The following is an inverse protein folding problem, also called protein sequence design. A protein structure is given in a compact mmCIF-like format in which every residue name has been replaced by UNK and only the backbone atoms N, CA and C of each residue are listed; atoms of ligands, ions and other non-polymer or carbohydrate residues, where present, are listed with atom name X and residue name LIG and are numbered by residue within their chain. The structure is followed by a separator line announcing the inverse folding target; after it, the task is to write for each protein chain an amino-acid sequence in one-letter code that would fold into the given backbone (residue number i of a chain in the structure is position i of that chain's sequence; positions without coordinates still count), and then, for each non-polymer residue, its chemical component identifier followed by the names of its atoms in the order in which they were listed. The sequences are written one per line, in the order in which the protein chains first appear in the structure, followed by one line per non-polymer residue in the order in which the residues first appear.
data_IF_085797099056
#
_entry.id   IF_085797099056
#
_cell.length_a   1.000
_cell.length_b   1.000
_cell.length_c   1.000
_cell.angle_alpha   90.00
_cell.angle_beta   90.00
_cell.angle_gamma   90.00
#
_symmetry.space_group_name_H-M   'P 1'
#
loop_
_entity.id
_entity.type
_entity.pdbx_description
1 polymer ?
#
# COMPACT_ATOMS: atom_id res chain seq x y z
N UNK A 1 11.91 4.50 -20.03
CA UNK A 1 10.70 3.90 -19.50
C UNK A 1 10.24 2.58 -19.81
N UNK A 2 9.63 2.24 -18.43
CA UNK A 2 9.63 0.73 -18.41
C UNK A 2 8.27 0.16 -18.88
N UNK A 3 8.56 -0.78 -19.61
CA UNK A 3 7.43 -1.54 -20.11
C UNK A 3 6.28 -2.27 -18.86
N UNK A 4 5.18 -2.53 -19.40
CA UNK A 4 3.88 -2.92 -18.44
C UNK A 4 4.50 -4.17 -17.96
N UNK A 5 5.27 -5.34 -18.89
CA UNK A 5 5.95 -6.61 -18.31
C UNK A 5 6.67 -6.23 -17.06
N UNK A 6 7.80 -5.52 -17.28
CA UNK A 6 8.91 -5.20 -16.32
C UNK A 6 8.39 -4.69 -14.71
N UNK A 7 7.04 -3.60 -14.58
CA UNK A 7 6.71 -2.94 -13.94
C UNK A 7 5.96 -3.80 -12.97
N UNK A 8 5.26 -4.77 -13.73
CA UNK A 8 4.67 -6.18 -13.40
C UNK A 8 5.71 -7.14 -12.60
N UNK A 9 6.44 -7.24 -13.33
CA UNK A 9 7.43 -8.29 -12.74
C UNK A 9 8.42 -7.70 -11.70
N UNK A 10 8.63 -6.26 -11.67
CA UNK A 10 9.50 -5.98 -10.61
C UNK A 10 8.79 -5.65 -9.23
N UNK A 11 7.71 -5.30 -9.40
CA UNK A 11 6.53 -5.65 -8.19
C UNK A 11 6.11 -6.84 -7.90
N UNK A 12 6.21 -7.85 -8.87
CA UNK A 12 6.21 -8.91 -8.10
C UNK A 12 7.82 -9.50 -7.31
N UNK A 13 8.76 -9.25 -8.03
CA UNK A 13 10.05 -9.29 -7.19
C UNK A 13 9.97 -8.96 -5.60
N UNK A 14 9.78 -7.40 -5.74
CA UNK A 14 9.37 -6.76 -4.33
C UNK A 14 8.68 -7.38 -3.65
N UNK A 15 7.47 -7.84 -4.06
CA UNK A 15 6.45 -8.44 -3.10
C UNK A 15 6.78 -9.84 -2.42
N UNK A 16 7.50 -10.60 -3.41
CA UNK A 16 7.59 -11.93 -2.71
C UNK A 16 9.19 -11.75 -1.96
N UNK A 17 10.07 -11.00 -2.28
CA UNK A 17 10.83 -10.91 -1.30
C UNK A 17 10.88 -10.28 -0.37
N UNK A 18 10.03 -9.19 -0.22
CA UNK A 18 9.73 -8.56 1.01
C UNK A 18 8.54 -9.23 2.43
N UNK A 19 7.95 -10.48 1.72
CA UNK A 19 6.94 -11.03 2.26
C UNK A 19 7.21 -12.67 2.51
N UNK A 20 9.05 -12.76 2.10
CA UNK A 20 9.65 -13.81 2.31
C UNK A 20 8.98 -15.31 1.89
N UNK A 21 8.13 -14.95 0.51
CA UNK A 21 6.92 -15.85 0.33
C UNK A 21 7.44 -17.01 -0.45
N UNK A 22 8.86 -16.71 -0.80
CA UNK A 22 9.64 -18.22 -1.98
C UNK A 22 10.95 -18.20 -1.10
N UNK A 23 11.07 -19.83 -1.61
CA UNK A 23 12.47 -20.22 -0.93
C UNK A 23 13.78 -19.80 -1.86
N UNK A 24 13.38 -19.27 -3.01
CA UNK A 24 14.40 -18.66 -3.80
C UNK A 24 15.17 -17.63 -3.11
N UNK A 25 16.54 -17.46 -3.55
CA UNK A 25 16.98 -16.04 -3.11
C UNK A 25 17.00 -14.68 -3.81
N UNK A 26 16.91 -13.98 -3.93
CA UNK A 26 16.30 -12.93 -4.25
C UNK A 26 16.78 -12.60 -5.93
N UNK A 27 18.40 -12.88 -6.17
CA UNK A 27 19.09 -12.84 -7.55
C UNK A 27 18.82 -14.26 -8.26
N UNK A 28 18.23 -15.19 -7.94
CA UNK A 28 17.27 -16.65 -8.36
C UNK A 28 16.11 -16.07 -8.97
N UNK A 29 15.34 -15.45 -8.30
CA UNK A 29 13.79 -14.88 -8.26
C UNK A 29 14.13 -13.98 -9.54
N UNK A 30 14.98 -12.94 -9.43
CA UNK A 30 15.40 -12.13 -10.51
C UNK A 30 15.69 -12.61 -12.04
N UNK A 31 16.63 -13.58 -11.80
CA UNK A 31 16.82 -14.53 -13.02
C UNK A 31 15.48 -15.16 -13.78
N UNK A 32 14.96 -16.10 -13.21
CA UNK A 32 14.01 -16.56 -13.21
C UNK A 32 12.72 -15.71 -14.04
N UNK A 33 12.34 -14.51 -13.38
CA UNK A 33 11.09 -13.86 -13.77
C UNK A 33 12.01 -12.58 -14.93
N UNK A 34 13.15 -12.25 -14.79
CA UNK A 34 13.53 -11.62 -16.06
C UNK A 34 13.68 -12.64 -17.40
N UNK A 35 14.06 -13.91 -17.30
CA UNK A 35 13.81 -14.94 -18.47
C UNK A 35 12.12 -15.38 -18.39
N UNK A 36 11.48 -15.40 -17.91
CA UNK A 36 9.68 -15.25 -18.55
C UNK A 36 9.30 -13.81 -19.27
N UNK A 37 9.81 -12.73 -18.69
CA UNK A 37 9.38 -11.90 -19.50
C UNK A 37 10.67 -11.39 -20.92
N UNK A 38 11.51 -11.79 -20.93
CA UNK A 38 12.25 -11.70 -22.30
C UNK A 38 13.33 -10.01 -21.97
N UNK A 39 13.04 -9.80 -20.60
CA UNK A 39 14.27 -8.64 -20.06
C UNK A 39 15.54 -8.66 -19.13
N UNK A 40 16.89 -8.24 -19.78
CA UNK A 40 17.39 -8.24 -19.00
C UNK A 40 17.33 -8.16 -17.36
N UNK A 41 18.57 -8.44 -16.88
CA UNK A 41 18.31 -9.07 -15.05
C UNK A 41 18.38 -7.53 -14.74
N UNK A 42 20.23 -6.90 -14.93
CA UNK A 42 19.79 -5.46 -14.76
C UNK A 42 19.00 -4.34 -14.40
N UNK A 43 18.13 -4.21 -15.48
CA UNK A 43 17.15 -3.97 -15.69
C UNK A 43 15.96 -3.88 -15.28
N UNK A 44 16.00 -5.22 -14.98
CA UNK A 44 14.64 -5.58 -13.93
C UNK A 44 15.12 -5.49 -12.34
N UNK A 45 16.21 -5.44 -12.18
CA UNK A 45 16.90 -5.34 -10.56
C UNK A 45 16.54 -3.53 -10.64
N UNK A 46 17.27 -2.73 -11.38
CA UNK A 46 16.73 -1.39 -11.02
C UNK A 46 15.13 -1.19 -11.13
N UNK A 47 14.48 -1.78 -12.03
CA UNK A 47 13.06 -1.60 -11.61
C UNK A 47 12.42 -1.78 -10.74
N UNK A 48 12.66 -3.03 -10.07
CA UNK A 48 12.21 -3.35 -8.41
C UNK A 48 12.87 -2.48 -7.28
N UNK A 49 14.35 -1.85 -7.42
CA UNK A 49 14.75 -1.37 -6.80
C UNK A 49 13.89 0.32 -6.48
N UNK A 50 13.54 0.72 -7.47
CA UNK A 50 13.10 1.69 -7.79
C UNK A 50 11.66 2.15 -7.33
N UNK A 51 10.81 0.88 -7.56
CA UNK A 51 9.21 0.36 -6.69
C UNK A 51 9.69 0.77 -5.51
N UNK A 52 10.89 -0.13 -4.85
CA UNK A 52 10.92 -0.04 -3.79
C UNK A 52 11.45 1.36 -2.80
N UNK A 53 11.80 1.92 -3.23
CA UNK A 53 12.20 3.37 -3.43
C UNK A 53 11.12 4.27 -3.17
N UNK A 54 10.41 4.05 -4.23
CA UNK A 54 8.62 4.84 -4.91
C UNK A 54 8.03 4.10 -3.48
N UNK A 55 7.68 2.92 -2.66
CA UNK A 55 7.24 2.34 -1.74
C UNK A 55 7.44 3.04 -1.06
N UNK A 56 8.34 3.03 -0.32
CA UNK A 56 9.27 3.61 0.85
C UNK A 56 8.52 5.26 1.06
N UNK A 57 8.95 5.55 0.18
CA UNK A 57 8.50 7.42 0.21
C UNK A 57 6.86 7.64 0.51
N UNK A 58 5.52 6.86 -0.77
CA UNK A 58 4.83 6.93 -0.36
C UNK A 58 4.10 6.56 1.03
N UNK A 59 4.53 5.51 2.17
CA UNK A 59 4.37 4.93 3.16
C UNK A 59 5.25 6.42 4.16
N UNK A 60 6.24 6.87 4.05
CA UNK A 60 6.76 7.87 4.72
C UNK A 60 5.67 8.58 4.54
N UNK A 61 4.96 9.20 3.24
CA UNK A 61 4.28 10.36 2.95
C UNK A 61 2.72 10.37 3.79
N UNK A 62 2.67 9.22 3.72
CA UNK A 62 1.55 8.41 4.06
C UNK A 62 1.43 8.49 5.81
N UNK A 63 2.10 8.50 6.17
CA UNK A 63 2.54 8.44 7.77
C UNK A 63 2.71 9.52 8.59
N UNK A 64 3.07 10.79 7.47
CA UNK A 64 2.62 12.16 7.83
C UNK A 64 1.30 12.87 7.86
N UNK A 65 0.80 12.27 6.83
CA UNK A 65 -0.75 12.45 6.61
C UNK A 65 -1.71 11.69 7.51
N UNK A 66 -1.25 11.11 8.60
CA UNK A 66 -1.97 10.60 9.20
C UNK A 66 -2.74 11.28 10.43
N UNK A 67 -3.80 12.15 10.64
CA UNK A 67 -4.37 12.60 12.17
C UNK A 67 -3.60 12.27 13.19
N UNK A 68 -2.97 12.89 13.94
CA UNK A 68 -1.97 12.57 15.59
C UNK A 68 -3.02 11.89 16.64
N UNK A 69 -2.66 10.55 16.70
CA UNK A 69 -3.51 9.96 18.08
C UNK A 69 -4.14 11.24 19.13
N UNK A 70 -5.36 11.95 19.03
CA UNK A 70 -5.84 12.50 19.72
C UNK A 70 -5.74 12.47 21.15
N UNK A 71 -4.73 12.80 21.85
CA UNK A 71 -4.49 12.76 23.81
C UNK A 71 -5.84 12.34 24.29
N UNK A 72 -6.55 10.81 24.49
CA UNK A 72 -7.35 10.65 25.69
C UNK A 72 -7.52 11.31 26.57
N UNK A 73 -8.61 12.40 26.54
CA UNK A 73 -9.43 13.51 27.32
C UNK A 73 -9.61 12.57 28.69
N UNK A 74 -9.41 12.61 29.74
CA UNK A 74 -9.91 12.04 30.97
C UNK A 74 -11.27 11.94 31.07
N UNK A 75 -11.88 10.99 30.69
CA UNK A 75 -13.45 10.73 31.21
C UNK A 75 -14.28 11.90 31.93
N UNK A 76 -14.72 12.81 31.25
CA UNK A 76 -15.75 13.69 32.29
C UNK A 76 -17.30 13.38 32.05
N UNK A 77 -18.13 12.79 32.96
CA UNK A 77 -19.11 12.40 33.26
C UNK A 77 -20.41 13.36 32.51
N UNK A 78 -21.17 13.40 31.43
CA UNK A 78 -22.45 13.13 31.18
C UNK A 78 -23.17 12.95 29.53
N UNK A 79 -23.93 11.91 29.87
CA UNK A 79 -24.94 11.65 28.65
C UNK A 79 -24.40 11.05 27.22
N UNK A 80 -25.00 9.26 26.59
CA UNK A 80 -24.94 8.86 25.75
C UNK A 80 -25.97 9.63 24.56
N UNK A 81 -25.19 9.50 23.41
CA UNK A 81 -25.93 9.79 22.18
C UNK A 81 -25.27 8.90 21.21
N UNK A 82 -26.25 8.04 20.58
CA UNK A 82 -24.81 7.49 19.53
C UNK A 82 -24.47 7.96 17.73
N UNK A 83 -23.69 8.24 17.67
CA UNK A 83 -22.95 9.14 16.31
C UNK A 83 -23.61 8.28 15.35
N UNK A 84 -24.36 9.56 14.36
CA UNK A 84 -25.59 9.26 13.65
C UNK A 84 -24.66 9.69 12.40
N UNK A 85 -24.12 9.17 11.67
CA UNK A 85 -23.17 9.16 10.50
C UNK A 85 -24.58 9.28 9.12
N UNK A 86 -24.98 10.71 9.13
CA UNK A 86 -25.76 11.01 8.10
C UNK A 86 -25.07 10.68 6.46
N UNK A 87 -25.12 10.01 5.77
CA UNK A 87 -25.16 9.85 4.60
C UNK A 87 -26.17 10.93 3.59
N UNK A 88 -25.92 11.34 2.25
CA UNK A 88 -26.73 11.83 2.21
C UNK A 88 -28.70 11.52 1.41
N UNK A 89 -28.83 10.25 2.15
CA UNK A 89 -30.33 9.99 1.37
C UNK A 89 -30.90 9.59 2.73
N UNK A 90 -31.15 10.58 3.97
CA UNK A 90 -31.78 10.60 4.98
C UNK A 90 -32.92 10.98 4.48
N UNK A 91 -33.99 10.34 3.66
CA UNK A 91 -35.07 11.14 3.60
C UNK A 91 -35.97 11.39 4.75
N UNK A 92 -36.11 12.86 5.28
CA UNK A 92 -36.84 13.02 6.55
C UNK A 92 -38.11 13.87 6.14
N UNK A 93 -39.44 12.72 5.88
CA UNK A 93 -40.52 12.66 5.65
C UNK A 93 -41.41 12.25 6.44
N UNK A 94 -42.28 13.02 7.89
CA UNK A 94 -42.97 11.89 8.41
C UNK A 94 -43.88 13.85 8.67
N UNK A 95 -45.04 13.82 7.69
CA UNK A 95 -46.07 14.98 8.41
C UNK A 95 -47.13 14.52 9.12
N UNK A 96 -47.33 14.40 10.31
CA UNK A 96 -48.40 13.98 10.62
C UNK A 96 -49.20 15.05 11.08
#
# INVERSE_FOLDING_TARGET
MYPPSMIATGSIGAAVQGLGACSLSGDELTELLAGITGTEVDCLRACQEQIEAALRESLREASQTAPSPVPKAPRGSSSQGPSQTSTPTDVTAIHL
#
